data_IF_227536712474
#
_entry.id   IF_227536712474
#
_cell.length_a   1.000
_cell.length_b   1.000
_cell.length_c   1.000
_cell.angle_alpha   90.00
_cell.angle_beta   90.00
_cell.angle_gamma   90.00
#
_symmetry.space_group_name_H-M   'P 1'
#
loop_
_entity.id
_entity.type
_entity.pdbx_description
1 polymer ?
#
# COMPACT_ATOMS: atom_id res chain seq x y z
N UNK A 1 -19.39 -30.11 -7.14
CA UNK A 1 -19.46 -30.86 -7.95
C UNK A 1 -19.89 -32.25 -7.96
N UNK A 2 -20.49 -32.18 -9.12
CA UNK A 2 -21.67 -33.55 -9.25
C UNK A 2 -20.89 -34.64 -10.31
N UNK A 3 -19.94 -35.43 -10.42
CA UNK A 3 -19.16 -36.14 -11.40
C UNK A 3 -19.54 -37.44 -10.43
N UNK A 4 -20.11 -38.35 -11.30
CA UNK A 4 -20.65 -39.91 -10.77
C UNK A 4 -19.60 -40.41 -10.37
N UNK A 5 -19.67 -41.46 -8.61
CA UNK A 5 -19.09 -41.74 -7.89
C UNK A 5 -17.82 -42.28 -8.69
N UNK A 6 -17.83 -43.28 -9.32
CA UNK A 6 -16.57 -43.95 -10.10
C UNK A 6 -15.55 -43.35 -10.76
N UNK A 7 -15.81 -42.06 -11.41
CA UNK A 7 -14.66 -41.11 -12.42
C UNK A 7 -14.14 -39.94 -11.32
N UNK A 8 -14.63 -39.79 -9.73
CA UNK A 8 -14.40 -38.89 -8.95
C UNK A 8 -12.48 -38.96 -8.32
N UNK A 9 -12.48 -40.57 -7.82
CA UNK A 9 -11.67 -40.78 -7.97
C UNK A 9 -10.63 -41.09 -8.88
N UNK A 10 -10.45 -41.50 -10.23
CA UNK A 10 -9.49 -41.30 -11.62
C UNK A 10 -9.12 -39.89 -12.31
N UNK A 11 -10.49 -39.39 -12.47
CA UNK A 11 -10.48 -37.99 -12.76
C UNK A 11 -10.45 -36.74 -11.80
N UNK A 12 -10.21 -36.22 -10.98
CA UNK A 12 -10.72 -35.39 -10.02
C UNK A 12 -10.66 -33.81 -10.60
N UNK A 13 -11.73 -33.41 -9.99
CA UNK A 13 -11.82 -31.51 -10.59
C UNK A 13 -10.36 -30.94 -10.87
N UNK A 14 -9.69 -30.89 -9.84
CA UNK A 14 -8.05 -30.73 -9.98
C UNK A 14 -7.04 -30.99 -11.00
N UNK A 15 -7.43 -31.75 -11.56
CA UNK A 15 -6.32 -32.27 -12.82
C UNK A 15 -6.92 -31.64 -13.92
N UNK A 16 -7.67 -30.56 -13.83
CA UNK A 16 -8.06 -29.46 -14.64
C UNK A 16 -7.07 -28.07 -14.53
N UNK A 17 -6.10 -28.51 -13.22
CA UNK A 17 -4.91 -27.02 -12.55
C UNK A 17 -3.82 -27.91 -12.08
N UNK A 18 -3.33 -28.86 -12.97
CA UNK A 18 -2.31 -29.32 -12.43
C UNK A 18 -0.82 -28.98 -13.00
N UNK A 19 -1.33 -28.38 -14.42
CA UNK A 19 -0.13 -27.51 -15.35
C UNK A 19 0.47 -28.48 -15.93
N UNK A 20 -0.42 -29.62 -16.35
CA UNK A 20 0.10 -30.92 -17.52
C UNK A 20 -1.23 -30.58 -18.94
N UNK A 21 -1.04 -30.11 -19.53
CA UNK A 21 -1.43 -30.07 -20.62
C UNK A 21 -1.33 -31.43 -21.42
N UNK A 22 -2.39 -31.91 -21.66
CA UNK A 22 -2.19 -33.25 -22.05
C UNK A 22 -1.77 -33.56 -23.18
N UNK A 23 -0.91 -34.83 -23.26
CA UNK A 23 -1.08 -36.10 -24.50
C UNK A 23 -1.74 -37.18 -24.58
N UNK A 24 -1.48 -37.93 -25.19
CA UNK A 24 -2.94 -38.81 -25.72
C UNK A 24 -3.71 -39.52 -24.30
N UNK A 25 -3.41 -39.76 -23.58
CA UNK A 25 -3.89 -40.46 -21.93
C UNK A 25 -3.14 -40.18 -21.30
N UNK A 26 -4.23 -39.24 -20.56
CA UNK A 26 -3.79 -39.14 -19.07
C UNK A 26 -5.37 -39.02 -17.90
N UNK A 27 -4.20 -39.16 -16.78
CA UNK A 27 -5.26 -38.94 -15.77
C UNK A 27 -5.11 -37.74 -14.63
N UNK A 28 -4.60 -37.05 -15.62
CA UNK A 28 -4.17 -35.46 -15.30
C UNK A 28 -5.26 -34.80 -16.75
N UNK A 29 -6.75 -35.12 -15.97
CA UNK A 29 -7.74 -34.37 -16.52
C UNK A 29 -8.98 -33.98 -15.49
N UNK A 30 -9.99 -33.81 -15.77
CA UNK A 30 -11.11 -32.94 -15.32
C UNK A 30 -12.21 -34.22 -16.07
N UNK A 31 -12.94 -34.91 -15.30
CA UNK A 31 -14.35 -35.26 -16.11
C UNK A 31 -15.44 -34.56 -15.70
N UNK A 32 -15.79 -33.77 -15.82
CA UNK A 32 -17.09 -32.82 -14.73
C UNK A 32 -18.40 -33.80 -15.99
N UNK A 33 -19.10 -34.38 -15.04
CA UNK A 33 -20.48 -35.02 -15.56
C UNK A 33 -21.42 -34.51 -15.23
N UNK A 34 -23.00 -34.86 -15.60
CA UNK A 34 -23.69 -34.84 -14.94
C UNK A 34 -25.18 -35.32 -15.78
N UNK A 35 -25.95 -35.93 -14.68
CA UNK A 35 -27.26 -36.67 -15.17
C UNK A 35 -28.11 -35.84 -16.46
N UNK A 36 -29.15 -36.59 -17.15
CA UNK A 36 -29.61 -35.80 -18.91
C UNK A 36 -30.33 -34.92 -18.45
N UNK A 37 -29.97 -34.11 -18.68
CA UNK A 37 -31.15 -32.76 -18.61
C UNK A 37 -30.41 -31.97 -17.71
N UNK A 38 -29.53 -32.18 -17.11
CA UNK A 38 -29.25 -31.36 -16.14
C UNK A 38 -27.71 -31.05 -16.53
N UNK A 39 -27.11 -29.04 -16.37
CA UNK A 39 -26.05 -28.83 -16.57
C UNK A 39 -24.62 -29.28 -15.91
N UNK A 40 -23.79 -29.25 -16.62
CA UNK A 40 -22.37 -29.75 -16.34
C UNK A 40 -21.79 -28.28 -15.75
N UNK A 41 -20.95 -27.97 -14.51
CA UNK A 41 -20.18 -27.73 -13.56
C UNK A 41 -18.99 -28.17 -13.33
N UNK A 42 -18.17 -27.05 -13.65
CA UNK A 42 -16.72 -26.90 -12.91
C UNK A 42 -16.66 -25.91 -12.31
N UNK A 43 -15.66 -25.56 -10.75
CA UNK A 43 -15.35 -24.59 -10.18
C UNK A 43 -14.16 -24.68 -10.09
N UNK A 44 -13.18 -23.41 -10.27
CA UNK A 44 -11.93 -23.16 -8.56
C UNK A 44 -11.96 -22.13 -8.32
N UNK A 45 -11.47 -22.30 -7.12
CA UNK A 45 -11.08 -21.16 -6.17
C UNK A 45 -9.63 -20.42 -6.43
N UNK A 46 -9.41 -19.28 -6.42
CA UNK A 46 -8.24 -18.76 -6.82
C UNK A 46 -7.41 -18.29 -5.60
N UNK A 47 -8.35 -18.81 -4.00
CA UNK A 47 -8.09 -18.41 -2.77
C UNK A 47 -7.88 -16.69 -2.81
N UNK A 48 -7.74 -16.14 -3.60
CA UNK A 48 -7.90 -14.78 -3.58
C UNK A 48 -8.17 -13.77 -4.85
N UNK A 49 -8.26 -12.41 -4.81
CA UNK A 49 -8.84 -11.81 -5.70
C UNK A 49 -7.71 -12.18 -6.48
N UNK A 50 -8.55 -12.05 -8.24
CA UNK A 50 -7.46 -11.70 -9.30
C UNK A 50 -8.43 -10.51 -10.29
N UNK A 51 -7.38 -10.16 -11.21
CA UNK A 51 -7.89 -9.42 -12.02
C UNK A 51 -7.79 -10.35 -13.50
N UNK A 52 -8.31 -11.20 -13.91
CA UNK A 52 -8.56 -12.09 -15.09
C UNK A 52 -8.75 -11.21 -16.28
N UNK A 53 -7.70 -11.77 -17.00
CA UNK A 53 -8.16 -11.41 -18.58
C UNK A 53 -8.40 -12.51 -19.17
N UNK A 54 -7.99 -13.50 -19.86
CA UNK A 54 -8.12 -14.61 -20.75
C UNK A 54 -8.18 -15.73 -19.59
N UNK A 55 -9.14 -16.88 -20.13
CA UNK A 55 -9.12 -18.03 -19.95
C UNK A 55 -9.13 -19.07 -20.95
N UNK A 56 -8.05 -19.77 -20.12
CA UNK A 56 -7.97 -21.08 -21.64
C UNK A 56 -8.36 -22.34 -21.10
N UNK A 57 -8.92 -22.62 -22.19
CA UNK A 57 -9.79 -24.67 -21.44
C UNK A 57 -8.44 -25.43 -22.85
N UNK A 58 -8.18 -26.23 -22.12
CA UNK A 58 -7.69 -27.63 -23.21
C UNK A 58 -8.64 -29.08 -23.23
N UNK A 59 -9.33 -29.41 -24.30
CA UNK A 59 -10.09 -30.49 -24.01
C UNK A 59 -9.04 -32.04 -23.59
N UNK A 60 -9.92 -32.77 -23.50
CA UNK A 60 -9.16 -34.44 -23.51
C UNK A 60 -8.86 -34.39 -25.15
N UNK A 61 -8.02 -35.24 -25.44
CA UNK A 61 -8.12 -35.58 -27.03
C UNK A 61 -8.11 -36.51 -27.69
N UNK A 62 -8.15 -37.70 -26.56
CA UNK A 62 -8.70 -39.12 -27.06
C UNK A 62 -10.08 -39.34 -27.33
N UNK A 63 -11.25 -38.50 -27.15
CA UNK A 63 -12.54 -38.05 -27.03
C UNK A 63 -13.12 -37.56 -28.28
N UNK A 64 -14.29 -37.93 -28.31
CA UNK A 64 -14.95 -37.36 -29.67
C UNK A 64 -14.97 -35.38 -29.52
N UNK A 65 -14.76 -35.25 -30.47
CA UNK A 65 -14.51 -33.70 -30.62
C UNK A 65 -15.71 -32.53 -30.04
N UNK A 66 -17.31 -33.32 -30.04
CA UNK A 66 -18.17 -32.55 -29.92
C UNK A 66 -18.35 -32.83 -28.11
N UNK A 67 -17.85 -33.15 -27.64
CA UNK A 67 -18.36 -32.88 -25.82
C UNK A 67 -17.80 -31.62 -25.63
N UNK A 68 -16.79 -30.52 -25.66
CA UNK A 68 -15.96 -29.23 -25.48
C UNK A 68 -16.80 -28.26 -26.54
N UNK A 69 -18.14 -28.06 -26.01
CA UNK A 69 -18.91 -27.39 -27.09
C UNK A 69 -20.07 -26.45 -26.03
N UNK A 70 -20.69 -25.40 -26.41
CA UNK A 70 -21.75 -24.60 -25.74
C UNK A 70 -21.70 -24.52 -24.07
N UNK A 71 -20.71 -23.59 -23.71
CA UNK A 71 -20.56 -23.57 -22.43
C UNK A 71 -20.60 -21.78 -22.23
N UNK A 72 -20.51 -21.32 -20.91
CA UNK A 72 -19.50 -19.67 -20.51
C UNK A 72 -18.71 -20.13 -19.25
N UNK A 73 -17.84 -19.58 -19.44
CA UNK A 73 -16.93 -18.77 -18.35
C UNK A 73 -17.71 -17.91 -17.56
N UNK A 74 -17.58 -17.97 -16.62
CA UNK A 74 -18.28 -16.81 -15.83
C UNK A 74 -17.06 -17.19 -14.42
N UNK A 75 -17.17 -15.25 -14.18
CA UNK A 75 -15.94 -15.23 -12.97
C UNK A 75 -17.14 -14.65 -11.52
N UNK A 76 -16.58 -14.93 -10.76
CA UNK A 76 -17.42 -14.33 -9.15
C UNK A 76 -16.39 -13.93 -8.23
N UNK A 77 -16.95 -12.79 -8.05
CA UNK A 77 -16.40 -11.53 -6.57
C UNK A 77 -16.61 -12.40 -5.61
N UNK A 78 -15.87 -12.00 -4.40
CA UNK A 78 -16.05 -12.75 -3.49
C UNK A 78 -17.91 -11.71 -3.01
N UNK A 79 -18.58 -11.08 -3.32
CA UNK A 79 -19.78 -10.98 -3.56
C UNK A 79 -20.67 -11.96 -3.73
N UNK A 80 -20.54 -12.23 -4.70
CA UNK A 80 -21.07 -13.26 -5.44
C UNK A 80 -21.74 -13.41 -6.64
N UNK A 81 -21.04 -11.88 -7.00
CA UNK A 81 -21.47 -11.05 -8.60
C UNK A 81 -20.85 -11.88 -9.29
N UNK A 82 -21.84 -12.39 -10.32
CA UNK A 82 -22.00 -13.06 -11.66
C UNK A 82 -21.13 -11.90 -12.40
N UNK A 83 -20.07 -12.48 -13.03
CA UNK A 83 -19.46 -11.49 -14.25
C UNK A 83 -18.85 -12.46 -15.35
N UNK A 84 -20.01 -12.30 -16.40
CA UNK A 84 -19.92 -13.13 -17.80
C UNK A 84 -18.36 -13.21 -18.31
N UNK A 85 -17.57 -13.66 -18.39
CA UNK A 85 -16.27 -13.60 -19.19
C UNK A 85 -16.42 -14.05 -20.70
N UNK A 86 -16.94 -14.99 -21.09
CA UNK A 86 -18.06 -15.74 -22.55
C UNK A 86 -18.55 -16.42 -22.67
N UNK A 87 -18.86 -16.86 -23.54
CA UNK A 87 -20.22 -17.99 -24.03
C UNK A 87 -19.27 -18.46 -25.54
N UNK A 88 -19.19 -19.84 -25.42
CA UNK A 88 -18.80 -20.55 -26.61
C UNK A 88 -19.51 -21.27 -27.06
N UNK A 89 -19.45 -21.66 -28.02
CA UNK A 89 -20.84 -22.52 -29.39
C UNK A 89 -20.14 -23.98 -29.73
N UNK A 90 -18.95 -23.67 -30.06
CA UNK A 90 -18.69 -24.24 -30.89
C UNK A 90 -17.77 -25.77 -30.49
N UNK A 91 -17.68 -26.95 -30.89
CA UNK A 91 -16.75 -27.62 -31.04
C UNK A 91 -15.35 -27.45 -30.35
N UNK A 92 -14.30 -27.55 -29.74
CA UNK A 92 -12.98 -27.34 -29.35
C UNK A 92 -12.33 -28.79 -29.49
N UNK A 93 -11.70 -28.67 -30.27
CA UNK A 93 -10.56 -29.44 -30.64
C UNK A 93 -9.26 -29.89 -30.15
N UNK A 94 -8.56 -28.86 -30.03
CA UNK A 94 -7.01 -27.93 -29.06
C UNK A 94 -6.86 -27.61 -28.11
N UNK A 95 -7.55 -26.62 -28.30
CA UNK A 95 -7.49 -25.25 -26.74
C UNK A 95 -8.95 -23.74 -27.44
N UNK A 96 -8.90 -23.68 -26.34
CA UNK A 96 -9.90 -22.00 -26.64
C UNK A 96 -9.15 -21.57 -25.91
N UNK A 97 -9.24 -20.04 -26.29
CA UNK A 97 -9.29 -19.07 -25.28
C UNK A 97 -10.00 -17.68 -25.29
N UNK A 98 -10.80 -17.82 -24.43
CA UNK A 98 -11.52 -17.28 -24.29
C UNK A 98 -11.11 -15.91 -23.72
N UNK A 99 -11.44 -14.53 -24.14
CA UNK A 99 -10.89 -12.90 -24.05
C UNK A 99 -12.19 -12.47 -23.08
N UNK A 100 -12.06 -12.35 -22.08
CA UNK A 100 -13.27 -11.71 -21.30
C UNK A 100 -13.75 -10.29 -21.74
N UNK A 101 -14.62 -9.76 -21.93
CA UNK A 101 -15.00 -8.01 -22.64
C UNK A 101 -13.95 -7.03 -21.89
N UNK A 102 -13.68 -7.14 -20.66
CA UNK A 102 -13.02 -6.55 -19.68
C UNK A 102 -11.96 -7.13 -18.93
N UNK A 103 -11.09 -6.74 -18.73
CA UNK A 103 -10.69 -7.77 -16.74
C UNK A 103 -11.51 -7.77 -15.68
N UNK A 104 -11.47 -9.04 -16.06
CA UNK A 104 -13.19 -9.15 -14.54
C UNK A 104 -11.83 -9.18 -13.31
N UNK A 105 -12.30 -8.85 -12.26
CA UNK A 105 -12.02 -8.90 -10.86
C UNK A 105 -12.63 -10.10 -9.92
N UNK A 106 -12.03 -11.35 -9.88
CA UNK A 106 -12.89 -12.14 -9.06
C UNK A 106 -11.80 -13.62 -8.71
N UNK A 107 -12.93 -13.93 -7.43
CA UNK A 107 -11.68 -15.19 -7.03
C UNK A 107 -12.17 -16.06 -7.24
N UNK A 108 -13.34 -16.81 -7.97
CA UNK A 108 -13.64 -18.10 -8.36
C UNK A 108 -13.91 -18.02 -9.74
N UNK A 109 -13.64 -19.15 -10.99
CA UNK A 109 -13.99 -19.29 -12.11
C UNK A 109 -14.78 -20.57 -12.35
N UNK A 110 -16.15 -20.24 -12.81
CA UNK A 110 -16.96 -20.90 -13.09
C UNK A 110 -17.40 -21.74 -14.61
N UNK A 111 -17.08 -23.03 -14.69
CA UNK A 111 -17.41 -24.01 -16.52
C UNK A 111 -19.00 -24.06 -16.33
N UNK A 112 -19.79 -24.01 -17.24
CA UNK A 112 -21.09 -24.43 -17.30
C UNK A 112 -21.17 -24.46 -18.49
N UNK A 113 -21.89 -26.10 -18.75
CA UNK A 113 -22.37 -26.08 -20.05
C UNK A 113 -23.77 -26.16 -19.79
N UNK A 114 -24.73 -25.86 -20.51
CA UNK A 114 -25.84 -26.19 -20.26
C UNK A 114 -26.37 -27.68 -20.62
N UNK A 115 -27.44 -28.20 -20.04
CA UNK A 115 -28.12 -28.85 -20.49
C UNK A 115 -28.53 -29.33 -21.53
N UNK A 116 -28.15 -30.54 -22.23
CA UNK A 116 -28.53 -31.37 -23.52
C UNK A 116 -29.89 -32.10 -23.54
N UNK A 117 -31.07 -32.46 -24.43
CA UNK A 117 -32.13 -33.12 -23.75
C UNK A 117 -31.94 -34.95 -24.13
N UNK A 118 -31.00 -35.13 -24.48
CA UNK A 118 -30.92 -36.77 -24.91
C UNK A 118 -29.58 -37.49 -24.67
N UNK A 119 -28.61 -36.70 -23.83
CA UNK A 119 -27.73 -37.53 -23.79
C UNK A 119 -26.57 -37.59 -22.00
N UNK A 120 -26.44 -38.54 -21.55
CA UNK A 120 -25.82 -38.00 -20.29
C UNK A 120 -24.40 -36.99 -20.91
N UNK A 121 -24.46 -35.70 -20.02
CA UNK A 121 -23.21 -34.81 -20.61
C UNK A 121 -21.63 -34.78 -19.92
N UNK A 122 -20.71 -35.04 -20.57
CA UNK A 122 -19.42 -34.98 -19.92
C UNK A 122 -18.78 -33.61 -20.33
N UNK A 123 -18.21 -33.01 -19.84
CA UNK A 123 -17.61 -32.30 -20.49
C UNK A 123 -15.88 -32.18 -20.20
N UNK A 124 -15.31 -33.06 -20.66
CA UNK A 124 -13.78 -33.22 -19.92
C UNK A 124 -12.60 -32.58 -20.87
N UNK A 125 -12.14 -32.00 -19.91
CA UNK A 125 -11.16 -31.15 -20.20
C UNK A 125 -9.86 -31.15 -18.99
N UNK A 126 -8.71 -30.86 -19.46
CA UNK A 126 -7.02 -31.52 -19.32
C UNK A 126 -6.87 -30.22 -18.46
N UNK A 127 -6.97 -29.03 -18.95
CA UNK A 127 -6.20 -27.93 -18.43
C UNK A 127 -7.03 -26.65 -18.53
N UNK A 128 -6.93 -25.42 -17.52
CA UNK A 128 -7.86 -24.81 -17.15
C UNK A 128 -6.40 -23.92 -17.29
N UNK A 129 -5.85 -22.75 -17.87
CA UNK A 129 -5.17 -22.01 -17.80
C UNK A 129 -6.15 -20.78 -17.57
N UNK A 130 -5.65 -19.44 -16.25
CA UNK A 130 -6.34 -18.35 -15.94
C UNK A 130 -5.58 -17.45 -15.88
N UNK A 131 -5.39 -16.47 -17.20
CA UNK A 131 -4.48 -15.19 -17.32
C UNK A 131 -4.85 -13.66 -17.16
N UNK A 132 -4.07 -13.71 -15.66
CA UNK A 132 -4.49 -12.53 -14.69
C UNK A 132 -3.13 -11.77 -13.54
N UNK A 133 -3.69 -11.29 -12.74
CA UNK A 133 -2.93 -11.14 -12.05
C UNK A 133 -3.46 -10.96 -10.55
N UNK A 134 -3.01 -11.35 -9.80
CA UNK A 134 -3.27 -10.78 -8.29
C UNK A 134 -3.70 -9.30 -8.33
N UNK A 135 -5.52 -9.21 -7.17
CA UNK A 135 -5.88 -8.17 -7.61
C UNK A 135 -5.59 -7.10 -6.21
N UNK A 136 -5.05 -6.24 -5.91
CA UNK A 136 -4.86 -5.04 -4.92
C UNK A 136 -6.15 -4.01 -5.02
N UNK A 137 -7.04 -4.17 -3.81
CA UNK A 137 -8.22 -3.46 -3.81
C UNK A 137 -7.60 -2.31 -3.11
N UNK A 138 -7.69 -1.30 -3.85
CA UNK A 138 -7.18 0.18 -3.21
C UNK A 138 -7.72 0.78 -2.58
N UNK A 139 -9.01 0.07 -2.23
CA UNK A 139 -10.31 1.02 -1.43
C UNK A 139 -9.96 0.63 -0.03
N UNK A 140 -8.73 -0.20 0.39
CA UNK A 140 -8.09 -0.13 1.41
C UNK A 140 -7.06 0.33 1.67
N UNK A 141 -6.25 1.37 0.95
CA UNK A 141 -5.95 2.31 1.13
C UNK A 141 -5.75 3.69 1.73
N UNK A 142 -4.38 3.72 2.95
CA UNK A 142 -5.02 5.67 3.50
C UNK A 142 -5.34 6.43 2.01
N UNK A 143 -6.04 7.26 2.63
CA UNK A 143 -6.77 8.84 1.87
C UNK A 143 -5.26 9.48 1.79
N UNK A 144 -5.09 10.05 0.57
CA UNK A 144 -3.79 10.44 0.28
C UNK A 144 -2.56 9.53 -0.42
N UNK A 145 -3.03 8.37 -0.47
CA UNK A 145 -1.89 7.06 -0.85
C UNK A 145 -2.29 6.76 -2.36
N UNK A 146 -1.35 7.03 -3.04
CA UNK A 146 -0.90 6.35 -4.57
C UNK A 146 -1.45 5.00 -4.73
N UNK A 147 -2.21 4.73 -5.35
CA UNK A 147 -2.30 2.74 -5.33
C UNK A 147 -2.38 1.85 -6.51
N UNK A 148 -1.25 0.94 -6.63
CA UNK A 148 -1.77 0.12 -8.03
C UNK A 148 -2.30 -1.01 -7.65
N UNK A 149 -2.45 -1.95 -8.61
CA UNK A 149 -3.85 -2.85 -8.55
C UNK A 149 -2.92 -3.95 -8.12
N UNK A 150 -1.39 -3.85 -8.70
CA UNK A 150 0.02 -4.94 -8.61
C UNK A 150 0.79 -4.94 -7.64
N UNK A 151 1.11 -3.35 -6.95
CA UNK A 151 2.58 -2.77 -6.01
C UNK A 151 1.20 -2.71 -4.54
N UNK A 152 0.07 -2.14 -4.79
CA UNK A 152 -0.63 -1.98 -3.45
C UNK A 152 -0.22 -0.24 -3.65
N UNK A 153 -0.88 -0.12 -2.02
CA UNK A 153 -0.31 1.10 -1.19
C UNK A 153 1.01 1.33 -1.42
N UNK A 154 1.37 2.83 -2.37
CA UNK A 154 2.79 3.32 -2.17
C UNK A 154 2.44 4.45 -0.92
N UNK A 155 3.39 4.29 -0.17
CA UNK A 155 3.66 5.76 0.80
C UNK A 155 4.73 5.80 0.76
N UNK A 156 5.68 7.06 -0.05
CA UNK A 156 6.40 7.44 -0.07
C UNK A 156 6.60 8.41 1.70
N UNK A 157 7.55 7.78 2.40
CA UNK A 157 8.13 9.39 3.53
C UNK A 157 9.13 9.86 3.21
N UNK A 158 9.26 11.00 3.38
CA UNK A 158 10.51 12.11 2.81
C UNK A 158 10.68 12.06 1.37
N UNK A 159 10.06 11.82 0.59
CA UNK A 159 9.87 11.58 -1.16
C UNK A 159 8.45 11.99 -1.41
N UNK A 160 8.24 12.01 -2.96
CA UNK A 160 6.87 12.44 -3.60
C UNK A 160 6.61 10.86 -3.68
N UNK A 161 5.56 11.01 -4.28
CA UNK A 161 4.90 9.97 -4.99
C UNK A 161 4.66 10.10 -6.84
N UNK A 162 5.01 8.99 -7.56
CA UNK A 162 4.84 7.43 -7.19
C UNK A 162 5.92 6.83 -6.79
N UNK A 163 6.91 7.12 -7.32
CA UNK A 163 8.19 5.93 -7.25
C UNK A 163 8.99 6.16 -6.34
N UNK A 164 8.78 7.64 -5.13
CA UNK A 164 9.28 7.49 -3.93
C UNK A 164 11.28 8.21 -4.56
N UNK A 165 11.48 8.36 -5.40
CA UNK A 165 12.70 8.98 -5.63
C UNK A 165 13.07 10.11 -5.97
N UNK A 166 12.29 11.12 -5.78
CA UNK A 166 12.45 12.79 -5.40
C UNK A 166 12.14 13.03 -4.21
N UNK A 167 13.09 13.09 -3.61
CA UNK A 167 13.41 13.95 -1.96
C UNK A 167 12.60 14.84 -1.74
N UNK A 168 11.73 15.09 -0.84
CA UNK A 168 11.50 16.34 -0.13
C UNK A 168 11.72 17.51 -0.13
N UNK A 169 11.51 18.98 -0.93
CA UNK A 169 12.41 20.17 -1.32
C UNK A 169 12.79 20.68 0.64
N UNK A 170 13.72 21.26 0.33
CA UNK A 170 14.05 21.64 1.23
C UNK A 170 12.84 22.64 2.11
N UNK A 171 12.41 22.39 3.50
CA UNK A 171 11.05 22.77 4.24
C UNK A 171 10.63 22.08 4.03
N UNK A 172 10.09 20.64 3.57
CA UNK A 172 9.25 19.63 3.81
C UNK A 172 9.43 18.47 4.28
N UNK A 173 8.76 17.74 4.37
CA UNK A 173 8.64 16.48 5.08
C UNK A 173 7.88 15.38 4.94
N UNK A 174 7.88 13.99 5.73
CA UNK A 174 6.87 13.35 5.78
C UNK A 174 6.25 12.84 4.28
N UNK A 175 4.68 12.23 4.80
CA UNK A 175 4.14 11.05 3.35
C UNK A 175 3.95 12.50 2.51
N UNK A 176 4.83 11.90 1.21
CA UNK A 176 4.26 12.47 -0.05
C UNK A 176 4.89 14.13 0.17
N UNK A 177 5.53 14.50 1.29
CA UNK A 177 6.21 15.87 1.25
C UNK A 177 5.25 16.65 2.19
N UNK A 178 4.00 16.69 2.37
CA UNK A 178 2.92 17.18 3.01
C UNK A 178 2.90 18.00 4.73
N UNK A 179 4.13 18.12 5.38
CA UNK A 179 4.23 18.28 6.09
C UNK A 179 5.65 20.07 6.01
N UNK A 180 5.00 20.52 6.72
CA UNK A 180 6.64 21.87 6.90
C UNK A 180 7.42 21.83 7.86
N UNK A 181 8.46 21.52 7.93
CA UNK A 181 9.57 21.85 8.57
C UNK A 181 9.98 22.97 9.58
N UNK A 182 9.83 22.72 10.80
CA UNK A 182 9.82 23.91 11.57
C UNK A 182 11.19 24.51 12.05
N UNK A 183 11.10 25.66 12.42
CA UNK A 183 12.57 26.54 12.81
C UNK A 183 13.96 26.30 12.69
N UNK A 184 14.10 25.07 12.00
CA UNK A 184 15.73 24.81 12.25
C UNK A 184 16.69 25.63 11.47
N UNK A 185 17.90 25.76 12.96
CA UNK A 185 19.07 26.55 12.53
C UNK A 185 19.49 27.03 11.19
N UNK A 186 19.65 28.53 10.65
CA UNK A 186 19.97 28.90 9.72
C UNK A 186 21.00 28.17 8.94
N UNK A 187 20.47 28.38 7.86
CA UNK A 187 21.27 27.40 6.48
C UNK A 187 21.66 26.17 6.82
N UNK A 188 20.10 25.39 7.71
CA UNK A 188 19.95 23.67 7.48
C UNK A 188 18.32 23.25 7.17
N UNK A 189 18.82 22.19 7.04
CA UNK A 189 17.51 21.55 6.66
C UNK A 189 17.12 20.23 7.22
N UNK A 190 15.81 20.89 7.60
CA UNK A 190 15.10 19.39 8.63
C UNK A 190 15.87 17.64 7.73
N UNK A 191 15.26 16.87 8.27
CA UNK A 191 15.22 15.45 7.73
C UNK A 191 13.57 15.17 7.23
N UNK A 192 13.84 14.99 5.84
CA UNK A 192 12.92 14.76 4.84
C UNK A 192 11.66 13.59 4.89
N UNK A 193 12.18 12.80 6.46
CA UNK A 193 11.71 11.70 6.47
C UNK A 193 10.56 11.73 7.63
N UNK A 194 11.59 12.81 8.50
CA UNK A 194 10.51 12.60 9.90
C UNK A 194 10.39 14.13 10.24
N UNK A 195 11.26 14.98 9.90
CA UNK A 195 10.73 16.13 10.50
C UNK A 195 11.84 16.55 11.35
N UNK A 196 12.90 16.46 11.64
CA UNK A 196 13.67 16.64 12.61
C UNK A 196 15.03 17.50 12.68
N UNK A 197 15.35 18.43 12.74
CA UNK A 197 16.32 19.53 13.27
C UNK A 197 17.39 18.90 13.49
N UNK A 198 18.57 18.02 12.69
CA UNK A 198 19.60 17.70 13.30
C UNK A 198 20.68 18.46 14.21
N UNK A 199 20.71 19.62 13.44
CA UNK A 199 21.83 20.64 14.01
C UNK A 199 20.67 22.02 15.07
N UNK A 200 20.02 21.54 15.55
CA UNK A 200 19.06 21.65 16.69
C UNK A 200 18.22 23.52 15.48
N UNK A 201 17.71 23.75 16.89
CA UNK A 201 16.64 25.28 16.07
C UNK A 201 17.28 26.43 16.32
N UNK A 202 16.42 27.34 15.44
CA UNK A 202 17.03 28.65 15.07
C UNK A 202 16.32 29.58 17.00
N UNK A 203 17.04 30.64 17.27
CA UNK A 203 16.80 30.99 19.11
C UNK A 203 15.18 31.34 18.71
N UNK A 204 15.02 30.67 20.29
CA UNK A 204 13.13 30.96 20.70
C UNK A 204 12.51 29.39 20.26
N UNK A 205 13.04 28.58 19.25
CA UNK A 205 12.45 27.21 19.24
C UNK A 205 12.97 26.07 19.75
N UNK A 206 12.23 25.31 20.19
CA UNK A 206 12.14 24.32 20.99
C UNK A 206 11.77 22.91 20.30
N UNK A 207 12.16 21.93 20.88
CA UNK A 207 11.62 20.41 20.38
C UNK A 207 12.57 19.94 19.23
N UNK A 208 12.37 18.76 18.87
CA UNK A 208 13.13 18.65 17.86
C UNK A 208 12.91 18.46 16.53
N UNK A 209 11.65 19.33 16.32
CA UNK A 209 10.98 19.79 14.89
C UNK A 209 11.47 20.65 14.98
N UNK A 210 11.81 21.46 16.11
CA UNK A 210 11.69 23.32 16.14
C UNK A 210 10.20 23.92 15.47
N UNK A 211 9.14 23.19 16.20
CA UNK A 211 8.13 23.55 16.31
C UNK A 211 7.00 24.12 17.03
N UNK A 212 8.17 24.21 18.69
CA UNK A 212 7.84 25.07 19.82
C UNK A 212 8.17 26.44 19.77
N UNK A 213 7.52 27.24 19.96
CA UNK A 213 8.09 28.65 20.82
C UNK A 213 8.00 28.56 21.88
N UNK A 214 9.33 29.05 22.44
CA UNK A 214 9.58 29.35 23.48
C UNK A 214 8.81 30.35 23.48
N UNK A 215 7.75 31.03 24.35
CA UNK A 215 7.16 32.29 25.42
C UNK A 215 7.53 32.87 25.98
N UNK A 216 8.23 33.86 25.67
CA UNK A 216 8.48 35.07 26.88
C UNK A 216 7.93 35.28 27.72
N UNK A 217 8.41 35.37 29.00
CA UNK A 217 7.18 35.36 30.19
C UNK A 217 6.68 37.33 30.15
N UNK A 218 5.65 37.20 30.08
CA UNK A 218 4.20 38.56 29.90
C UNK A 218 4.90 39.04 30.90
N UNK A 219 5.64 38.93 32.04
CA UNK A 219 5.38 39.68 32.99
C UNK A 219 6.65 39.22 34.21
N UNK A 220 7.75 39.20 33.78
CA UNK A 220 9.12 39.73 34.91
C UNK A 220 9.28 41.54 34.81
N UNK A 221 8.54 42.03 35.63
CA UNK A 221 8.75 42.70 36.53
C UNK A 221 9.44 42.50 37.40
N UNK A 222 10.85 42.44 37.31
CA UNK A 222 12.05 42.23 38.77
C UNK A 222 13.01 41.91 38.34
N UNK A 223 13.80 42.78 39.07
CA UNK A 223 15.73 42.77 39.16
C UNK A 223 16.66 42.81 38.80
N UNK A 224 17.34 43.79 38.01
CA UNK A 224 18.45 43.71 38.08
C UNK A 224 19.18 43.89 39.31
N UNK A 225 20.31 43.24 39.17
CA UNK A 225 20.63 43.12 40.53
C UNK A 225 22.13 43.23 40.37
N UNK A 226 23.10 44.00 40.96
CA UNK A 226 23.95 44.49 41.58
C UNK A 226 25.39 43.24 41.53
N UNK A 227 25.84 42.90 40.63
CA UNK A 227 26.76 41.77 41.03
C UNK A 227 27.82 42.03 41.52
N UNK A 228 28.03 43.25 41.16
CA UNK A 228 29.98 43.24 41.89
C UNK A 228 29.53 45.27 41.55
N UNK A 229 30.54 46.05 42.67
CA UNK A 229 30.84 47.35 41.87
C UNK A 229 32.70 47.06 42.82
N UNK A 230 32.92 47.23 41.93
CA UNK A 230 34.88 47.66 42.52
C UNK A 230 35.44 48.73 41.95
N UNK A 231 35.60 49.70 42.43
CA UNK A 231 36.04 51.03 42.45
C UNK A 231 35.24 51.60 40.87
N UNK A 232 35.75 51.99 39.67
CA UNK A 232 35.03 52.25 38.71
C UNK A 232 34.15 51.26 37.65
N UNK A 233 34.07 50.17 38.29
CA UNK A 233 33.81 48.75 37.61
C UNK A 233 31.99 48.52 38.27
N UNK A 234 31.10 48.34 37.52
CA UNK A 234 29.91 48.02 37.88
C UNK A 234 29.46 46.63 36.86
N UNK A 235 28.69 45.54 37.63
CA UNK A 235 28.48 44.45 36.98
C UNK A 235 27.17 44.37 37.49
N UNK A 236 26.41 44.41 36.32
CA UNK A 236 24.87 43.86 36.34
C UNK A 236 24.79 42.90 35.81
N UNK A 237 23.57 41.73 36.55
CA UNK A 237 22.97 40.99 35.46
C UNK A 237 21.67 40.55 36.29
N UNK A 238 21.36 39.38 35.96
CA UNK A 238 19.74 38.71 36.09
C UNK A 238 19.83 37.34 36.38
N UNK A 239 19.14 37.20 37.66
CA UNK A 239 19.20 35.84 38.16
C UNK A 239 18.05 35.53 38.01
N UNK A 240 17.57 34.43 36.90
CA UNK A 240 16.52 33.99 37.21
C UNK A 240 15.28 34.42 36.87
N UNK A 241 14.67 33.36 36.07
CA UNK A 241 13.02 34.36 35.45
C UNK A 241 12.35 33.17 36.18
N UNK A 242 11.74 33.84 37.83
CA UNK A 242 10.72 32.66 38.00
C UNK A 242 9.84 32.00 37.14
N UNK A 243 9.55 30.73 36.82
CA UNK A 243 8.59 30.06 35.81
C UNK A 243 9.38 29.44 34.88
N UNK A 244 10.86 29.72 34.66
CA UNK A 244 11.41 29.19 33.34
C UNK A 244 11.96 27.93 33.45
N UNK A 245 11.39 26.80 32.61
CA UNK A 245 11.94 25.48 32.97
C UNK A 245 13.28 25.16 32.91
N UNK A 246 14.21 24.24 33.56
CA UNK A 246 15.26 24.58 33.65
C UNK A 246 16.37 24.01 32.23
N UNK A 247 15.44 23.30 31.79
CA UNK A 247 16.63 23.36 30.18
C UNK A 247 15.89 24.54 29.68
N UNK A 248 15.29 25.62 29.41
CA UNK A 248 15.26 26.46 29.03
C UNK A 248 16.61 27.94 29.33
N UNK A 249 16.63 27.93 30.93
CA UNK A 249 17.20 28.98 31.11
C UNK A 249 18.44 29.32 30.67
N UNK A 250 19.56 28.73 29.76
CA UNK A 250 20.24 28.64 28.80
C UNK A 250 20.33 29.92 27.72
N UNK A 251 18.64 30.02 27.66
CA UNK A 251 17.94 30.33 26.19
C UNK A 251 17.72 32.45 26.67
N UNK A 252 18.33 32.30 28.06
CA UNK A 252 17.59 33.80 29.14
C UNK A 252 18.22 34.08 30.12
N UNK A 253 19.52 35.08 29.36
CA UNK A 253 20.04 35.99 30.57
C UNK A 253 21.39 36.91 29.26
N UNK A 254 21.60 37.93 30.66
CA UNK A 254 22.91 38.67 30.05
C UNK A 254 23.23 39.47 31.26
N UNK A 255 24.94 39.10 30.88
CA UNK A 255 25.82 40.49 32.06
C UNK A 255 26.03 41.53 31.45
N UNK A 256 25.40 42.94 32.14
CA UNK A 256 26.23 44.17 31.72
C UNK A 256 27.40 44.41 32.46
N UNK A 257 28.61 44.73 31.93
CA UNK A 257 29.46 45.15 32.57
C UNK A 257 30.04 46.31 31.74
N UNK A 258 30.07 47.73 32.93
CA UNK A 258 30.44 49.27 32.74
C UNK A 258 31.86 49.82 33.50
N UNK A 259 32.45 50.34 32.80
CA UNK A 259 33.71 50.79 33.33
C UNK A 259 33.11 52.66 33.73
N UNK A 260 32.95 53.07 34.56
CA UNK A 260 32.70 54.56 34.80
C UNK A 260 33.46 55.59 34.49
N UNK A 261 34.82 55.19 34.36
CA UNK A 261 36.63 55.82 33.95
C UNK A 261 36.79 56.02 32.87
N UNK A 262 36.21 54.93 31.68
CA UNK A 262 36.63 54.41 30.42
C UNK A 262 35.50 54.80 29.11
N UNK A 263 34.29 55.20 30.13
CA UNK A 263 32.88 54.76 29.22
C UNK A 263 32.71 53.93 28.34
N UNK A 264 33.59 52.79 28.83
CA UNK A 264 33.40 51.34 28.38
C UNK A 264 31.99 50.38 28.56
N UNK A 265 31.60 50.14 27.59
CA UNK A 265 30.08 49.00 27.74
C UNK A 265 30.78 47.90 26.91
N UNK A 266 30.42 46.67 28.08
CA UNK A 266 30.65 45.44 27.90
C UNK A 266 29.39 44.54 28.23
N UNK A 267 28.67 44.08 26.84
CA UNK A 267 27.25 43.09 27.11
C UNK A 267 27.58 41.80 26.44
N UNK A 268 27.97 40.96 27.51
CA UNK A 268 27.89 39.86 27.67
C UNK A 268 27.05 38.80 27.73
N UNK A 269 26.29 38.29 26.20
CA UNK A 269 24.93 37.32 26.40
C UNK A 269 25.90 35.98 26.69
N UNK A 270 25.15 35.37 26.81
CA UNK A 270 25.45 33.60 27.53
C UNK A 270 24.10 33.01 26.78
N UNK A 271 24.03 32.22 26.13
CA UNK A 271 23.59 31.30 25.13
C UNK A 271 23.90 29.54 25.77
#
# INVERSE_FOLDING_TARGET
>A
MTAAPFYQKTYPATGALDGIIPDVINTHCAHPSNDVGLPVEWWTDLADLYKIYNITIYPREDGPDDKLQQFNLTVYNTSHNELLCGYHHDPVCTHITIRCPSPLIGRYVHFMRKAQATKSEGAPFCEVVIIGHKYIDCTQCPVDVNCNDVTGCVSCQGSYQPDCKQSCEDGFYGANCQDRCGQCKTNTVCDSYNGTCHDGCQIWWTDTKCNTYIETPKNTHENLMLINKTGDIIQIGWEHINGIAVNLRRFYGYIIQYSIDLDDLIIQMWV
#
